data_IF_396669362377
#
_entry.id   IF_396669362377
#
_cell.length_a   1.000
_cell.length_b   1.000
_cell.length_c   1.000
_cell.angle_alpha   90.00
_cell.angle_beta   90.00
_cell.angle_gamma   90.00
#
_symmetry.space_group_name_H-M   'P 1'
#
loop_
_entity.id
_entity.type
_entity.pdbx_description
1 polymer ?
#
# COMPACT_ATOMS: atom_id res chain seq x y z
N UNK A 1 10.80 1.13 -4.46
CA UNK A 1 9.89 -0.39 -4.52
C UNK A 1 9.12 -0.78 -3.43
N UNK A 2 9.90 -0.46 -2.57
CA UNK A 2 8.90 -1.29 -1.22
C UNK A 2 7.53 -0.68 -0.77
N UNK A 3 7.05 0.63 -1.65
CA UNK A 3 5.45 1.06 -1.72
C UNK A 3 4.76 0.56 -2.62
N UNK A 4 4.89 -0.11 -3.81
CA UNK A 4 4.41 -0.97 -4.53
C UNK A 4 3.16 -1.56 -4.11
N UNK A 5 3.62 -2.37 -2.57
CA UNK A 5 2.50 -3.63 -2.66
C UNK A 5 1.37 -2.83 -1.39
N UNK A 6 1.68 -1.73 -1.34
CA UNK A 6 0.61 -0.83 -0.08
C UNK A 6 -0.49 -0.34 -1.89
N UNK A 7 -0.16 0.30 -2.82
CA UNK A 7 -0.81 1.32 -3.51
C UNK A 7 -1.93 -0.08 -3.82
N UNK A 8 -0.90 -1.44 -4.52
CA UNK A 8 -2.00 -2.28 -5.25
C UNK A 8 -2.78 -2.67 -4.31
N UNK A 9 -2.37 -2.53 -2.67
CA UNK A 9 -3.80 -2.97 -1.94
C UNK A 9 -4.82 -1.61 -1.70
N UNK A 10 -4.29 -1.02 -1.75
CA UNK A 10 -5.24 0.54 -1.93
C UNK A 10 -5.89 0.36 -3.04
N UNK A 11 -5.61 0.44 -4.16
CA UNK A 11 -6.48 0.08 -5.37
C UNK A 11 -7.45 -0.99 -5.78
N UNK A 12 -7.13 -2.33 -5.09
CA UNK A 12 -8.09 -3.62 -4.79
C UNK A 12 -8.67 -3.32 -3.54
N UNK A 13 -8.51 -2.29 -2.61
CA UNK A 13 -9.16 -1.85 -1.75
C UNK A 13 -10.70 -1.20 -2.28
N UNK A 14 -10.33 -0.38 -3.07
CA UNK A 14 -11.06 0.19 -3.54
C UNK A 14 -11.85 0.26 -4.42
N UNK A 15 -11.63 -0.79 -4.99
CA UNK A 15 -12.24 -1.93 -6.29
C UNK A 15 -13.55 -2.52 -5.28
N UNK A 16 -12.98 -3.28 -4.51
CA UNK A 16 -14.23 -3.86 -3.75
C UNK A 16 -14.78 -3.25 -3.14
N UNK A 17 -14.46 -1.98 -2.50
CA UNK A 17 -15.47 -1.35 -2.14
C UNK A 17 -16.81 -0.67 -2.89
N UNK A 18 -16.03 -0.03 -4.70
CA UNK A 18 -16.85 -0.13 -5.13
C UNK A 18 -17.54 -1.05 -5.87
N UNK A 19 -17.45 -2.76 -5.98
CA UNK A 19 -18.52 -3.73 -6.08
C UNK A 19 -19.58 -3.66 -4.79
N UNK A 20 -19.47 -3.45 -3.58
CA UNK A 20 -20.48 -3.04 -2.98
C UNK A 20 -21.18 -2.17 -3.08
N UNK A 21 -21.53 -1.08 -3.51
CA UNK A 21 -22.50 0.10 -3.62
C UNK A 21 -23.41 -0.23 -4.62
N UNK A 22 -24.23 0.26 -4.31
CA UNK A 22 -25.69 -0.37 -5.45
C UNK A 22 -25.98 -0.20 -6.57
N UNK A 23 -25.63 0.91 -7.26
CA UNK A 23 -25.32 1.01 -8.42
C UNK A 23 -24.39 0.50 -9.40
N UNK A 24 -23.69 -0.29 -8.55
CA UNK A 24 -22.37 -0.74 -9.31
C UNK A 24 -22.40 -2.45 -9.09
N UNK A 25 -22.91 -2.59 -7.54
CA UNK A 25 -23.01 -4.09 -7.69
C UNK A 25 -23.75 -4.63 -8.78
N UNK A 26 -24.48 -4.63 -9.47
CA UNK A 26 -25.09 -5.05 -10.33
C UNK A 26 -24.22 -5.93 -11.48
N UNK A 27 -23.74 -4.70 -11.99
CA UNK A 27 -22.30 -5.15 -12.92
C UNK A 27 -20.79 -5.93 -12.25
N UNK A 28 -21.08 -6.03 -11.01
CA UNK A 28 -19.73 -7.07 -10.18
C UNK A 28 -20.50 -7.92 -10.06
N UNK A 29 -21.39 -8.24 -9.58
CA UNK A 29 -21.93 -9.26 -9.85
C UNK A 29 -22.60 -10.29 -11.05
N UNK A 30 -22.52 -9.37 -12.07
CA UNK A 30 -22.60 -10.01 -13.15
C UNK A 30 -21.56 -10.72 -13.96
N UNK A 31 -20.16 -10.09 -13.74
CA UNK A 31 -18.77 -10.30 -13.99
C UNK A 31 -18.29 -11.55 -13.13
N UNK A 32 -18.69 -11.34 -11.93
CA UNK A 32 -18.61 -12.27 -10.45
C UNK A 32 -19.69 -13.09 -9.88
N UNK A 33 -19.83 -13.79 -10.25
CA UNK A 33 -21.21 -14.88 -9.82
C UNK A 33 -21.33 -15.27 -8.16
N UNK A 34 -20.27 -15.22 -7.66
CA UNK A 34 -19.89 -15.62 -6.31
C UNK A 34 -20.18 -14.56 -5.55
N UNK A 35 -20.26 -13.25 -6.05
CA UNK A 35 -20.56 -11.83 -5.18
C UNK A 35 -21.84 -11.72 -4.77
N UNK A 36 -22.79 -12.40 -5.51
CA UNK A 36 -24.26 -12.34 -6.08
C UNK A 36 -25.14 -13.33 -4.54
N UNK A 37 -24.39 -13.90 -3.94
CA UNK A 37 -24.46 -14.87 -2.40
C UNK A 37 -24.11 -14.00 -1.61
N UNK A 38 -23.17 -13.09 -1.31
CA UNK A 38 -22.56 -12.52 -0.34
C UNK A 38 -23.62 -10.98 -0.56
N UNK A 39 -24.17 -10.90 1.52
CA UNK A 39 -24.64 -9.41 1.56
C UNK A 39 -23.35 -8.56 1.38
N UNK A 40 -24.11 -7.45 0.69
CA UNK A 40 -23.46 -5.74 0.09
C UNK A 40 -22.95 -5.46 1.09
N UNK A 41 -23.16 -5.34 2.45
CA UNK A 41 -22.52 -4.99 4.01
C UNK A 41 -21.46 -5.61 4.09
N UNK A 42 -21.05 -7.20 3.92
CA UNK A 42 -19.90 -7.80 4.15
C UNK A 42 -19.19 -7.53 3.54
N UNK A 43 -19.14 -6.83 1.98
CA UNK A 43 -18.64 -6.91 0.66
C UNK A 43 -18.07 -5.24 1.00
N UNK A 44 -18.81 -4.41 1.88
CA UNK A 44 -18.03 -3.12 2.22
C UNK A 44 -17.11 -3.26 3.41
N UNK A 45 -17.77 -4.11 4.09
CA UNK A 45 -16.72 -4.32 5.38
C UNK A 45 -15.46 -4.75 4.95
N UNK A 46 -15.20 -5.67 4.36
CA UNK A 46 -13.99 -6.10 3.67
C UNK A 46 -12.77 -5.61 2.88
N UNK A 47 -13.93 -4.33 1.87
CA UNK A 47 -13.48 -3.73 1.00
C UNK A 47 -12.76 -2.33 2.47
N UNK A 48 -13.56 -1.98 3.03
CA UNK A 48 -13.13 -1.21 4.33
C UNK A 48 -11.76 -1.49 5.12
N UNK A 49 -12.08 -2.93 5.18
CA UNK A 49 -10.79 -3.36 5.76
C UNK A 49 -9.24 -3.91 5.26
N UNK A 50 -9.84 -3.68 4.15
CA UNK A 50 -8.12 -3.75 3.07
C UNK A 50 -7.68 -2.30 3.15
N UNK A 51 -8.36 -1.35 2.31
CA UNK A 51 -8.04 -0.17 2.34
C UNK A 51 -7.31 0.29 3.54
N UNK A 52 -8.25 0.15 5.01
CA UNK A 52 -7.77 0.51 6.32
C UNK A 52 -5.65 -0.31 6.27
N UNK A 53 -6.00 -1.37 5.64
CA UNK A 53 -4.76 -2.32 6.17
C UNK A 53 -3.46 -2.01 4.94
N UNK A 54 -4.15 -1.58 3.76
CA UNK A 54 -3.25 -0.76 2.70
C UNK A 54 -3.17 0.55 3.21
N UNK A 55 -3.49 1.63 3.67
CA UNK A 55 -3.06 2.80 4.26
C UNK A 55 -1.92 2.43 5.00
N UNK A 56 -2.30 1.66 6.63
CA UNK A 56 -1.45 1.50 7.23
C UNK A 56 -0.23 1.05 6.68
N UNK A 57 -0.33 0.07 5.94
CA UNK A 57 1.14 -0.54 5.00
C UNK A 57 2.15 0.66 4.40
N UNK A 58 1.28 1.62 3.49
CA UNK A 58 1.81 2.66 3.04
C UNK A 58 2.56 3.79 3.89
N UNK A 59 1.69 4.05 5.30
CA UNK A 59 2.23 4.73 6.56
C UNK A 59 3.58 4.19 6.61
N UNK A 60 3.56 3.33 7.15
CA UNK A 60 4.98 2.17 8.04
C UNK A 60 5.91 2.03 6.42
N UNK A 61 5.47 1.79 5.24
CA UNK A 61 6.90 1.67 4.45
C UNK A 61 7.22 3.03 3.73
N UNK A 62 7.22 4.17 4.80
CA UNK A 62 8.03 5.30 4.99
C UNK A 62 9.52 5.35 5.18
N UNK A 63 9.36 4.12 6.39
CA UNK A 63 10.89 3.75 6.92
C UNK A 63 12.30 3.80 6.86
N UNK A 64 12.46 4.03 5.65
CA UNK A 64 13.76 3.84 5.32
C UNK A 64 14.12 4.69 4.86
N UNK A 65 14.88 4.91 6.07
CA UNK A 65 16.38 6.26 6.38
C UNK A 65 17.33 5.75 4.72
N UNK A 66 17.40 6.66 3.81
CA UNK A 66 18.48 6.54 2.91
C UNK A 66 19.45 6.86 3.70
N UNK A 67 20.45 5.36 4.12
CA UNK A 67 21.61 5.38 3.90
C UNK A 67 22.45 6.08 3.34
N UNK A 68 22.23 7.52 4.12
CA UNK A 68 23.14 8.67 3.46
C UNK A 68 24.70 7.87 3.65
N UNK A 69 25.17 7.50 2.51
CA UNK A 69 26.59 6.98 2.35
C UNK A 69 27.08 8.07 2.65
N UNK A 70 28.10 7.79 4.31
CA UNK A 70 28.83 8.75 4.75
C UNK A 70 29.96 8.01 4.08
N UNK A 71 30.77 9.02 3.33
CA UNK A 71 32.26 8.59 2.79
C UNK A 71 33.33 9.48 3.57
N UNK A 72 34.08 8.10 3.87
CA UNK A 72 35.09 8.66 5.11
C UNK A 72 35.85 9.58 4.10
N UNK A 73 36.61 11.13 4.79
CA UNK A 73 37.37 11.60 4.46
C UNK A 73 38.80 11.44 4.58
N UNK A 74 39.62 10.85 3.85
CA UNK A 74 40.88 10.53 4.27
C UNK A 74 42.32 11.69 4.67
N UNK A 75 42.76 12.00 5.33
CA UNK A 75 44.24 12.57 5.13
C UNK A 75 45.77 11.92 5.80
N UNK A 76 46.03 11.27 4.35
CA UNK A 76 47.58 9.95 4.52
C UNK A 76 46.53 9.08 4.80
N UNK A 77 47.03 8.45 6.16
CA UNK A 77 46.77 6.95 6.75
C UNK A 77 45.33 7.32 7.76
N UNK A 78 44.96 8.77 8.13
CA UNK A 78 43.63 9.03 9.07
C UNK A 78 42.72 9.35 8.63
N UNK A 79 41.63 8.86 9.33
CA UNK A 79 40.01 9.48 8.68
C UNK A 79 40.03 10.86 9.42
N UNK A 80 39.85 12.12 8.64
CA UNK A 80 39.83 12.70 9.60
C UNK A 80 38.17 13.56 9.05
N UNK A 81 37.31 13.06 8.89
CA UNK A 81 35.97 13.15 8.83
C UNK A 81 34.91 12.23 7.78
N UNK A 82 33.72 12.77 8.10
CA UNK A 82 32.66 11.71 7.40
C UNK A 82 31.86 13.06 6.19
N UNK A 83 31.92 12.90 4.54
CA UNK A 83 31.18 13.65 3.66
C UNK A 83 29.77 12.61 3.85
N UNK A 84 28.76 13.61 4.00
CA UNK A 84 27.30 13.15 3.27
C UNK A 84 27.74 12.74 1.78
N UNK A 85 27.12 11.97 0.80
CA UNK A 85 26.81 11.84 -0.14
C UNK A 85 25.49 12.21 -0.21
#
# INVERSE_FOLDING_TARGET
MQKIPGYILIVLGIVVLLAGVKPTNTYFQSVIPFLSSINYIFVIIAGAVILIIGVFLLRNSGGGKRKVSEVPIYQGKNIVGYRRG
#
